data_IF_468156113037
#
_entry.id   IF_468156113037
#
_cell.length_a   1.000
_cell.length_b   1.000
_cell.length_c   1.000
_cell.angle_alpha   90.00
_cell.angle_beta   90.00
_cell.angle_gamma   90.00
#
_symmetry.space_group_name_H-M   'P 1'
#
loop_
_entity.id
_entity.type
_entity.pdbx_description
1 polymer ?
#
# COMPACT_ATOMS: atom_id res chain seq x y z
N UNK A 1 -22.12 4.94 31.71
CA UNK A 1 -22.25 3.50 31.81
C UNK A 1 -23.81 3.18 30.96
N UNK A 2 -24.90 4.58 30.63
CA UNK A 2 -25.96 4.01 30.13
C UNK A 2 -25.33 3.78 28.99
N UNK A 3 -24.47 4.33 28.13
CA UNK A 3 -24.17 4.52 26.39
C UNK A 3 -23.45 3.41 26.22
N UNK A 4 -22.76 2.69 27.19
CA UNK A 4 -22.02 1.37 27.03
C UNK A 4 -22.79 -0.07 27.04
N UNK A 5 -24.15 0.29 27.80
CA UNK A 5 -25.29 -0.39 28.12
C UNK A 5 -25.66 -0.41 26.58
N UNK A 6 -26.32 0.88 25.96
CA UNK A 6 -27.26 1.26 24.91
C UNK A 6 -26.27 0.29 24.14
N UNK A 7 -25.49 0.43 23.52
CA UNK A 7 -24.34 -0.30 22.07
C UNK A 7 -24.40 -1.26 22.20
N UNK A 8 -23.89 -2.51 24.08
CA UNK A 8 -24.41 -3.31 24.18
C UNK A 8 -25.57 -4.44 23.59
N UNK A 9 -26.54 -3.27 23.62
CA UNK A 9 -27.88 -3.86 23.63
C UNK A 9 -28.64 -4.00 21.85
N UNK A 10 -27.69 -2.58 21.42
CA UNK A 10 -27.84 -2.62 20.14
C UNK A 10 -27.27 -3.48 19.26
N UNK A 11 -25.97 -3.93 19.38
CA UNK A 11 -24.87 -4.69 18.92
C UNK A 11 -25.36 -6.14 19.18
N UNK A 12 -25.84 -6.80 20.40
CA UNK A 12 -26.57 -7.45 20.33
C UNK A 12 -27.76 -8.11 19.85
N UNK A 13 -28.71 -7.21 19.47
CA UNK A 13 -29.27 -7.28 18.52
C UNK A 13 -29.63 -6.88 16.96
N UNK A 14 -28.52 -6.60 16.89
CA UNK A 14 -28.23 -6.58 15.52
C UNK A 14 -27.01 -7.88 15.34
N UNK A 15 -26.70 -8.42 15.74
CA UNK A 15 -25.94 -9.60 15.90
C UNK A 15 -26.98 -11.04 15.62
N UNK A 16 -28.41 -10.87 16.43
CA UNK A 16 -29.02 -11.42 15.84
C UNK A 16 -30.27 -11.62 14.81
N UNK A 17 -30.12 -10.24 14.85
CA UNK A 17 -30.94 -9.77 13.39
C UNK A 17 -30.29 -10.19 12.04
N UNK A 18 -29.17 -9.80 11.61
CA UNK A 18 -27.92 -9.88 10.58
C UNK A 18 -26.97 -10.67 11.36
N UNK A 19 -26.90 -11.70 11.28
CA UNK A 19 -24.97 -12.21 11.81
C UNK A 19 -24.17 -12.07 10.99
N UNK A 20 -24.78 -12.54 9.44
CA UNK A 20 -23.99 -12.26 8.70
C UNK A 20 -23.38 -10.99 8.29
N UNK A 21 -24.05 -10.57 8.60
CA UNK A 21 -23.34 -8.67 8.33
C UNK A 21 -22.50 -8.58 9.69
N UNK A 22 -22.88 -9.15 10.48
CA UNK A 22 -21.98 -8.92 12.12
C UNK A 22 -20.46 -9.76 11.61
N UNK A 23 -20.53 -10.86 11.03
CA UNK A 23 -19.68 -11.73 10.39
C UNK A 23 -18.32 -11.18 9.86
N UNK A 24 -18.93 -10.19 8.80
CA UNK A 24 -18.11 -9.67 7.77
C UNK A 24 -17.08 -8.46 8.44
N UNK A 25 -18.26 -7.97 9.28
CA UNK A 25 -17.61 -6.73 9.80
C UNK A 25 -16.47 -7.13 10.85
N UNK A 26 -16.56 -8.25 11.77
CA UNK A 26 -15.60 -8.50 12.09
C UNK A 26 -13.86 -9.63 12.01
N UNK A 27 -14.71 -9.89 10.78
CA UNK A 27 -13.48 -10.44 10.17
C UNK A 27 -12.61 -9.59 9.37
N UNK A 28 -13.33 -8.14 8.68
CA UNK A 28 -12.38 -7.05 8.15
C UNK A 28 -11.09 -7.07 9.46
N UNK A 29 -12.62 -6.03 10.14
CA UNK A 29 -11.77 -5.61 11.48
C UNK A 29 -10.60 -7.03 11.94
N UNK A 30 -10.54 -7.53 12.22
CA UNK A 30 -9.48 -8.72 12.50
C UNK A 30 -8.62 -8.87 11.85
N UNK A 31 -8.78 -8.37 10.42
CA UNK A 31 -7.76 -8.87 9.65
C UNK A 31 -6.78 -7.11 9.03
N UNK A 32 -7.71 -6.24 10.15
CA UNK A 32 -6.85 -4.73 9.92
C UNK A 32 -7.32 -3.93 9.11
N UNK A 33 -8.57 -3.95 8.12
CA UNK A 33 -9.24 -3.16 7.26
C UNK A 33 -9.74 -2.12 7.72
N UNK A 34 -9.97 -0.69 7.56
CA UNK A 34 -10.61 0.01 8.03
C UNK A 34 -11.95 0.23 8.36
N UNK A 35 -12.73 0.98 9.19
CA UNK A 35 -14.20 1.00 8.93
C UNK A 35 -14.69 1.54 8.07
N UNK A 36 -14.20 2.17 7.49
CA UNK A 36 -15.32 3.06 5.90
C UNK A 36 -15.17 1.74 4.98
N UNK A 37 -14.25 1.26 4.46
CA UNK A 37 -14.55 -0.04 3.72
C UNK A 37 -15.41 -1.19 4.01
N UNK A 38 -15.16 -1.53 5.87
CA UNK A 38 -16.08 -2.72 6.44
C UNK A 38 -17.15 -1.71 6.43
N UNK A 39 -17.84 -0.76 6.75
CA UNK A 39 -19.09 -0.40 6.64
C UNK A 39 -20.00 -0.57 4.89
N UNK A 40 -18.86 0.21 4.08
CA UNK A 40 -19.24 -0.40 3.00
C UNK A 40 -19.63 -1.44 2.20
N UNK A 41 -19.00 -2.54 2.93
CA UNK A 41 -18.88 -3.66 1.92
C UNK A 41 -19.68 -4.58 3.14
N UNK A 42 -19.93 -4.32 4.40
CA UNK A 42 -21.52 -4.63 5.32
C UNK A 42 -22.80 -3.88 4.95
N UNK A 43 -23.01 -2.93 4.40
CA UNK A 43 -24.13 -2.25 3.74
C UNK A 43 -24.60 -2.69 2.18
N UNK A 44 -23.53 -3.43 1.53
CA UNK A 44 -23.51 -4.05 0.41
C UNK A 44 -23.50 -5.54 0.38
N UNK A 45 -23.74 -6.05 1.67
CA UNK A 45 -23.90 -7.53 1.22
C UNK A 45 -25.73 -7.80 0.88
N UNK A 46 -25.24 -8.76 0.23
CA UNK A 46 -26.59 -9.79 -0.48
C UNK A 46 -27.64 -9.82 0.86
N UNK A 47 -28.88 -9.95 0.57
CA UNK A 47 -29.76 -10.40 1.96
C UNK A 47 -29.98 -11.85 1.62
N UNK A 48 -30.03 -12.78 2.66
CA UNK A 48 -30.46 -13.85 2.84
C UNK A 48 -29.25 -15.07 2.97
N UNK A 49 -27.96 -14.68 2.92
CA UNK A 49 -26.70 -15.14 2.57
C UNK A 49 -26.79 -15.80 4.06
N UNK A 50 -26.26 -16.75 4.73
CA UNK A 50 -25.45 -17.42 5.90
C UNK A 50 -24.60 -16.81 6.08
N UNK A 51 -24.04 -16.78 7.45
CA UNK A 51 -22.55 -16.44 7.58
C UNK A 51 -21.48 -17.03 7.02
N UNK A 52 -21.36 -18.47 6.25
CA UNK A 52 -20.34 -18.68 5.57
C UNK A 52 -20.31 -18.42 3.94
N UNK A 53 -21.46 -18.10 3.48
CA UNK A 53 -21.82 -17.38 2.31
C UNK A 53 -21.73 -16.02 2.20
N UNK A 54 -21.60 -15.40 3.01
CA UNK A 54 -21.45 -14.01 3.70
C UNK A 54 -20.18 -13.61 3.49
N UNK A 55 -19.00 -15.24 4.05
CA UNK A 55 -17.96 -14.62 4.04
C UNK A 55 -17.20 -15.03 3.02
N UNK A 56 -17.78 -16.18 1.95
CA UNK A 56 -17.19 -16.20 0.51
C UNK A 56 -17.64 -15.37 -0.25
N UNK A 57 -18.71 -14.39 -0.08
CA UNK A 57 -18.68 -13.25 -0.77
C UNK A 57 -17.86 -12.81 -0.59
N UNK A 58 -17.51 -11.47 1.04
CA UNK A 58 -16.37 -10.57 1.28
C UNK A 58 -15.32 -10.80 0.74
N UNK A 59 -14.67 -12.52 0.84
CA UNK A 59 -13.45 -12.65 -0.33
C UNK A 59 -13.38 -12.63 -1.51
N UNK A 60 -14.59 -13.02 -2.71
CA UNK A 60 -14.68 -12.12 -3.81
C UNK A 60 -14.56 -10.74 -3.91
N UNK A 61 -15.40 -10.54 -3.15
CA UNK A 61 -15.44 -8.60 -3.71
C UNK A 61 -14.04 -8.24 -3.08
N UNK A 62 -13.66 -8.90 -2.69
CA UNK A 62 -12.04 -8.00 -2.16
C UNK A 62 -11.46 -8.31 -3.07
N UNK A 63 -10.75 -9.37 -3.44
CA UNK A 63 -10.18 -10.21 -4.79
C UNK A 63 -10.65 -9.08 -6.06
N UNK A 64 -11.82 -9.05 -6.38
CA UNK A 64 -12.37 -8.15 -7.73
C UNK A 64 -11.48 -6.35 -7.13
N UNK A 65 -11.89 -6.19 -6.14
CA UNK A 65 -12.28 -5.02 -6.10
C UNK A 65 -9.98 -4.44 -5.97
N UNK A 66 -9.50 -5.42 -5.52
CA UNK A 66 -7.68 -5.09 -5.35
C UNK A 66 -7.24 -4.11 -7.07
N UNK A 67 -6.65 -3.59 -6.93
CA UNK A 67 -6.11 -2.71 -8.23
C UNK A 67 -4.98 -3.52 -8.07
N UNK A 68 -5.08 -4.37 -9.12
CA UNK A 68 -3.42 -5.24 -9.52
C UNK A 68 -3.20 -4.60 -10.68
N UNK A 69 -2.02 -4.56 -11.02
CA UNK A 69 -1.61 -4.21 -12.63
C UNK A 69 -1.29 -5.20 -13.43
N UNK A 70 -2.48 -5.05 -14.87
CA UNK A 70 -2.52 -5.98 -14.99
C UNK A 70 -1.64 -6.68 -16.18
N UNK A 71 -0.57 -6.08 -15.73
CA UNK A 71 0.79 -7.06 -16.41
C UNK A 71 2.15 -6.54 -15.23
N UNK A 72 2.46 -7.68 -14.55
CA UNK A 72 3.43 -6.81 -13.68
C UNK A 72 4.63 -7.08 -14.36
N UNK A 73 4.97 -7.97 -15.35
CA UNK A 73 5.82 -8.28 -16.36
C UNK A 73 5.70 -6.35 -17.50
N UNK A 74 4.41 -5.94 -16.77
CA UNK A 74 4.66 -4.33 -18.10
C UNK A 74 5.25 -3.65 -18.13
N UNK A 75 5.14 -3.17 -16.71
CA UNK A 75 6.31 -2.03 -16.69
C UNK A 75 7.57 -2.64 -17.04
N UNK A 76 8.27 -3.75 -16.41
CA UNK A 76 9.80 -3.63 -17.20
C UNK A 76 10.08 -3.72 -18.33
N UNK A 77 8.85 -4.92 -19.12
CA UNK A 77 8.76 -4.80 -20.61
C UNK A 77 8.45 -3.32 -21.48
N UNK A 78 7.73 -2.49 -20.47
CA UNK A 78 7.26 -1.24 -21.30
C UNK A 78 8.85 -0.33 -21.33
N UNK A 79 9.49 -0.76 -20.25
CA UNK A 79 11.13 0.09 -19.74
C UNK A 79 9.96 1.27 -19.61
N UNK A 80 11.03 2.44 -19.82
CA UNK A 80 10.95 4.21 -19.47
C UNK A 80 11.47 4.36 -18.31
N UNK A 81 11.26 5.67 -17.68
CA UNK A 81 12.08 6.13 -16.40
C UNK A 81 10.85 6.14 -15.46
N UNK A 82 11.68 5.47 -14.17
CA UNK A 82 10.77 5.37 -13.24
C UNK A 82 11.54 6.24 -11.82
N UNK A 83 10.73 7.15 -10.92
CA UNK A 83 11.62 7.16 -9.31
C UNK A 83 10.38 6.47 -8.47
N UNK A 84 11.23 5.82 -7.63
CA UNK A 84 10.67 4.84 -6.15
C UNK A 84 10.16 6.62 -5.65
N UNK A 85 9.38 6.75 -5.10
CA UNK A 85 8.81 7.58 -3.96
C UNK A 85 8.33 6.99 -3.09
N UNK A 86 8.67 7.38 -1.14
CA UNK A 86 7.83 6.97 -0.43
C UNK A 86 8.85 6.89 0.67
N UNK A 87 7.96 6.82 2.23
CA UNK A 87 8.18 6.87 3.40
C UNK A 87 10.04 7.17 2.99
N UNK A 88 10.68 7.10 4.51
CA UNK A 88 11.80 6.52 5.11
C UNK A 88 12.09 5.20 5.53
N UNK A 89 12.66 4.54 5.10
CA UNK A 89 12.88 2.83 5.52
C UNK A 89 11.74 2.51 4.80
N UNK A 90 10.44 2.78 4.14
CA UNK A 90 10.04 1.93 3.00
C UNK A 90 10.75 1.08 2.43
N UNK A 91 11.96 1.07 2.33
CA UNK A 91 12.87 -0.02 1.38
C UNK A 91 12.68 0.31 0.08
N UNK A 92 12.63 1.99 -0.62
CA UNK A 92 12.96 2.26 -2.15
C UNK A 92 14.29 1.53 -2.53
N UNK A 93 15.34 1.52 -1.84
CA UNK A 93 16.89 1.74 -2.30
C UNK A 93 16.60 0.21 -2.81
N UNK A 94 16.03 -1.08 -1.81
CA UNK A 94 16.24 -2.63 -1.96
C UNK A 94 15.29 -3.16 -3.26
N UNK A 95 14.06 -2.40 -3.26
CA UNK A 95 12.98 -2.59 -4.40
C UNK A 95 13.90 -2.11 -5.87
N UNK A 96 14.13 -0.87 -5.50
CA UNK A 96 15.06 -0.54 -7.05
C UNK A 96 16.22 -1.60 -7.38
N UNK A 97 17.23 -2.25 -6.61
CA UNK A 97 17.62 -3.20 -7.00
C UNK A 97 17.43 -4.35 -7.53
N UNK A 98 16.38 -4.70 -6.59
CA UNK A 98 15.50 -6.10 -7.31
C UNK A 98 14.74 -5.72 -8.44
N UNK A 99 14.06 -4.82 -8.87
CA UNK A 99 14.00 -4.11 -10.25
C UNK A 99 14.69 -4.30 -11.10
N UNK A 100 16.25 -3.39 -11.13
CA UNK A 100 17.18 -3.56 -11.77
C UNK A 100 17.61 -4.65 -12.12
N UNK A 101 18.08 -5.83 -11.32
CA UNK A 101 17.92 -7.40 -11.37
C UNK A 101 17.20 -7.41 -12.55
N UNK A 102 15.93 -7.91 -12.21
CA UNK A 102 14.86 -8.32 -13.11
C UNK A 102 15.30 -7.65 -14.60
N UNK A 103 15.18 -6.03 -14.56
CA UNK A 103 15.52 -5.73 -15.92
C UNK A 103 16.86 -6.20 -16.49
N UNK A 104 17.86 -6.64 -15.86
CA UNK A 104 18.80 -6.65 -16.26
C UNK A 104 18.65 -7.90 -17.15
N UNK A 105 18.09 -9.09 -16.40
CA UNK A 105 17.29 -10.39 -16.64
C UNK A 105 16.77 -10.36 -18.03
N UNK A 106 15.88 -9.43 -18.29
CA UNK A 106 15.17 -9.02 -19.49
C UNK A 106 15.52 -8.48 -20.68
N UNK A 107 16.46 -7.95 -19.99
CA UNK A 107 16.79 -6.79 -21.04
C UNK A 107 18.51 -6.92 -21.30
N UNK A 108 19.11 -7.25 -20.48
CA UNK A 108 20.69 -6.38 -20.29
C UNK A 108 21.07 -5.64 -19.47
N UNK A 109 22.25 -5.70 -19.18
CA UNK A 109 22.75 -4.85 -18.26
C UNK A 109 22.80 -3.22 -19.33
N UNK A 110 23.31 -3.58 -20.47
CA UNK A 110 23.74 -2.07 -20.75
C UNK A 110 22.60 -1.28 -21.24
N UNK A 111 21.13 -1.86 -21.06
CA UNK A 111 20.00 -1.51 -21.25
C UNK A 111 19.28 -0.88 -20.41
N UNK A 112 19.67 -1.07 -18.68
CA UNK A 112 19.38 -0.29 -17.59
C UNK A 112 20.39 0.80 -16.75
N UNK A 113 19.98 1.78 -16.37
CA UNK A 113 20.78 2.72 -15.40
C UNK A 113 19.87 2.77 -14.53
N UNK A 114 20.93 3.16 -13.63
CA UNK A 114 20.45 3.51 -12.10
C UNK A 114 20.63 5.02 -11.53
N UNK A 115 19.91 5.97 -10.72
CA UNK A 115 20.13 7.04 -10.38
C UNK A 115 20.09 7.37 -8.97
N UNK A 116 21.29 7.61 -8.26
CA UNK A 116 20.43 7.90 -7.03
C UNK A 116 20.33 9.67 -6.82
N UNK A 117 19.32 9.72 -6.76
CA UNK A 117 18.79 11.11 -6.20
C UNK A 117 18.69 11.32 -4.88
N UNK A 118 19.44 10.52 -3.94
CA UNK A 118 19.22 11.08 -2.47
C UNK A 118 20.68 12.00 -2.18
N UNK A 119 20.37 12.98 -2.06
CA UNK A 119 21.43 13.98 -1.38
C UNK A 119 21.32 14.08 -0.14
N UNK A 120 20.50 13.48 0.49
CA UNK A 120 20.06 14.25 1.76
C UNK A 120 20.47 13.05 2.89
N UNK A 121 21.02 11.76 2.34
CA UNK A 121 21.28 10.71 3.40
C UNK A 121 22.85 10.25 2.71
N UNK A 122 23.30 10.49 3.71
CA UNK A 122 25.31 10.22 3.92
C UNK A 122 24.54 8.70 3.42
N UNK A 123 25.67 8.34 2.68
CA UNK A 123 26.19 6.83 2.27
C UNK A 123 24.34 6.22 1.10
N UNK A 124 23.68 6.80 1.28
CA UNK A 124 22.42 6.31 0.12
C UNK A 124 23.22 5.41 -0.94
N UNK A 125 24.03 6.74 -1.98
CA UNK A 125 25.05 6.60 -3.22
C UNK A 125 25.69 5.24 -2.68
N UNK A 126 26.26 4.79 -1.42
CA UNK A 126 27.11 3.77 -1.58
C UNK A 126 26.76 2.93 -1.48
N UNK A 127 25.53 2.25 -1.00
CA UNK A 127 24.74 1.28 -0.90
C UNK A 127 24.19 0.69 -2.74
N UNK A 128 23.45 1.64 -2.91
CA UNK A 128 23.18 1.72 -4.67
C UNK A 128 24.97 1.37 -5.54
N UNK A 129 25.99 2.01 -5.31
CA UNK A 129 26.96 1.51 -6.58
C UNK A 129 27.09 -0.30 -5.94
N UNK A 130 27.06 -0.73 -4.72
CA UNK A 130 27.45 -2.45 -4.43
C UNK A 130 26.33 -3.13 -5.35
N UNK A 131 25.39 -2.51 -5.90
CA UNK A 131 24.22 -3.45 -6.75
C UNK A 131 24.44 -2.70 -8.23
N UNK A 132 24.59 -1.61 -8.27
CA UNK A 132 25.39 -1.31 -9.65
C UNK A 132 26.15 -2.18 -9.85
N UNK A 133 27.15 -2.70 -9.40
CA UNK A 133 28.37 -2.97 -9.60
C UNK A 133 28.17 -4.49 -10.03
N UNK A 134 27.41 -5.05 -9.14
CA UNK A 134 27.00 -6.88 -8.75
C UNK A 134 26.17 -6.83 -10.52
N UNK A 135 25.27 -5.45 -10.92
CA UNK A 135 24.13 -6.09 -12.13
C UNK A 135 25.47 -5.62 -12.94
N UNK A 136 26.51 -5.20 -13.19
CA UNK A 136 26.82 -4.46 -14.39
C UNK A 136 26.26 -3.41 -14.72
N UNK A 137 25.39 -2.55 -13.97
CA UNK A 137 24.82 -1.38 -14.82
C UNK A 137 25.19 -0.12 -14.66
N UNK A 138 25.08 0.55 -15.34
CA UNK A 138 25.75 2.20 -14.64
C UNK A 138 25.04 3.13 -14.14
N UNK A 139 25.47 3.23 -13.06
CA UNK A 139 25.13 4.29 -11.95
C UNK A 139 25.32 5.63 -12.31
N UNK A 140 24.78 6.70 -12.03
CA UNK A 140 24.59 8.15 -12.03
C UNK A 140 23.91 8.67 -11.00
N UNK A 141 24.97 9.80 -10.64
CA UNK A 141 24.26 10.37 -8.87
C UNK A 141 23.94 11.98 -9.55
N UNK A 142 22.75 12.22 -8.94
CA UNK A 142 22.06 13.58 -8.93
C UNK A 142 22.04 14.30 -7.76
N UNK A 143 22.30 15.16 -7.26
CA UNK A 143 22.94 15.74 -6.12
C UNK A 143 21.80 16.78 -6.37
N UNK A 144 20.69 17.37 -7.18
CA UNK A 144 19.48 17.86 -7.17
C UNK A 144 19.08 17.74 -8.26
N UNK A 145 17.64 18.52 -8.55
CA UNK A 145 16.36 18.18 -9.64
C UNK A 145 17.43 19.05 -10.96
N UNK A 146 18.07 19.87 -10.91
CA UNK A 146 18.70 20.18 -12.45
C UNK A 146 19.31 19.50 -12.90
N UNK A 147 20.19 18.92 -12.00
CA UNK A 147 21.22 17.57 -12.01
C UNK A 147 20.53 16.40 -12.59
N UNK A 148 19.59 16.06 -11.92
CA UNK A 148 18.43 14.93 -12.82
C UNK A 148 18.03 15.29 -14.22
N UNK A 149 17.77 16.97 -14.23
CA UNK A 149 16.77 17.01 -15.40
C UNK A 149 17.86 16.99 -16.79
N UNK A 150 19.20 17.74 -16.63
CA UNK A 150 19.99 17.37 -17.26
C UNK A 150 20.59 15.93 -17.90
N UNK A 151 20.55 14.95 -16.81
CA UNK A 151 21.03 13.56 -16.84
C UNK A 151 20.01 12.76 -17.80
N UNK A 152 18.63 12.63 -17.51
CA UNK A 152 17.61 11.82 -18.28
C UNK A 152 17.55 12.27 -19.40
N UNK A 153 18.04 13.31 -20.38
CA UNK A 153 18.08 13.31 -21.84
C UNK A 153 19.54 12.18 -22.35
N UNK A 154 20.43 12.11 -21.24
CA UNK A 154 21.92 11.06 -21.91
C UNK A 154 21.56 9.73 -21.55
N UNK A 155 20.79 9.42 -21.00
CA UNK A 155 20.48 8.33 -20.44
C UNK A 155 18.63 7.76 -21.84
N UNK A 156 18.48 8.60 -22.47
CA UNK A 156 17.41 8.61 -23.37
C UNK A 156 17.96 7.29 -24.57
N UNK A 157 18.64 6.40 -24.87
CA UNK A 157 19.48 5.21 -25.19
C UNK A 157 18.94 4.03 -24.00
N UNK A 158 18.93 3.87 -22.61
CA UNK A 158 18.28 3.23 -22.04
C UNK A 158 17.19 2.72 -22.19
N UNK A 159 16.50 1.40 -21.66
CA UNK A 159 15.39 0.45 -21.85
C UNK A 159 14.62 1.09 -20.40
N UNK A 160 15.42 1.21 -19.42
CA UNK A 160 14.75 1.42 -18.11
C UNK A 160 16.21 2.06 -17.47
N UNK A 161 14.98 3.02 -17.08
CA UNK A 161 16.08 4.21 -16.11
C UNK A 161 14.96 3.87 -14.57
N UNK A 162 16.04 3.80 -13.58
CA UNK A 162 15.36 3.91 -11.95
C UNK A 162 16.15 4.87 -11.29
N UNK A 163 15.41 5.69 -10.62
CA UNK A 163 15.69 6.79 -10.03
C UNK A 163 15.29 6.32 -8.33
N UNK A 164 16.42 6.58 -7.64
CA UNK A 164 16.35 6.19 -6.18
C UNK A 164 16.13 7.84 -5.41
N UNK A 165 15.00 8.14 -4.84
CA UNK A 165 14.95 9.20 -4.53
C UNK A 165 15.18 8.98 -2.76
N UNK A 166 15.27 10.06 -2.14
CA UNK A 166 14.65 10.97 -0.82
C UNK A 166 13.75 10.09 -0.28
N UNK A 167 13.94 9.54 1.12
CA UNK A 167 13.03 8.87 1.91
C UNK A 167 12.09 10.57 3.03
N UNK A 168 11.13 10.46 2.81
CA UNK A 168 10.46 11.85 3.46
C UNK A 168 9.46 11.42 4.10
N UNK A 169 9.24 11.43 5.61
CA UNK A 169 7.45 11.98 6.12
C UNK A 169 6.75 12.11 4.95
N UNK A 170 5.26 11.55 5.17
CA UNK A 170 4.89 12.60 4.79
C UNK A 170 3.80 13.91 4.84
N UNK A 171 4.97 14.62 6.49
CA UNK A 171 4.42 15.40 7.17
C UNK A 171 5.59 16.68 6.31
N UNK A 172 6.31 15.88 6.13
CA UNK A 172 7.96 17.04 5.95
C UNK A 172 7.81 17.73 4.64
N UNK A 173 8.03 18.94 4.39
CA UNK A 173 7.45 19.91 3.28
C UNK A 173 8.29 19.30 2.04
N UNK A 174 9.45 18.78 2.46
CA UNK A 174 10.40 17.96 0.91
C UNK A 174 9.55 17.14 0.29
N UNK A 175 8.99 16.58 1.07
CA UNK A 175 8.16 15.46 0.68
C UNK A 175 7.45 15.67 -1.00
N UNK A 176 6.88 16.82 -1.21
CA UNK A 176 6.38 17.26 -2.25
C UNK A 176 7.47 17.78 -3.40
N UNK A 177 8.58 17.50 -3.18
CA UNK A 177 9.88 16.96 -4.56
C UNK A 177 9.21 16.22 -5.43
N UNK A 178 8.88 15.35 -5.03
CA UNK A 178 7.98 14.07 -5.55
C UNK A 178 7.29 14.49 -6.64
N UNK A 179 6.15 15.24 -6.71
CA UNK A 179 5.47 15.67 -8.00
C UNK A 179 6.50 17.14 -8.92
N UNK A 180 7.33 17.39 -8.68
CA UNK A 180 8.65 17.79 -9.80
C UNK A 180 9.02 16.66 -10.58
N UNK A 181 9.16 15.62 -10.01
CA UNK A 181 9.46 15.06 -11.24
C UNK A 181 8.87 14.40 -12.19
N UNK A 182 7.17 14.18 -11.81
CA UNK A 182 6.34 14.10 -12.96
C UNK A 182 6.75 14.98 -14.22
N UNK A 183 7.33 16.21 -14.05
CA UNK A 183 7.56 17.46 -15.00
C UNK A 183 8.90 17.16 -15.75
N UNK A 184 9.35 16.11 -14.60
CA UNK A 184 11.02 15.66 -15.69
C UNK A 184 10.41 14.81 -16.65
N UNK A 185 9.20 13.86 -16.73
CA UNK A 185 8.51 13.14 -17.44
C UNK A 185 8.66 11.43 -16.37
N UNK A 186 9.57 11.22 -15.41
CA UNK A 186 9.80 10.31 -14.99
C UNK A 186 8.19 9.84 -14.37
N UNK A 187 7.75 8.68 -14.02
CA UNK A 187 6.74 8.02 -13.61
C UNK A 187 7.39 7.38 -11.63
N UNK A 188 6.53 7.88 -11.46
CA UNK A 188 6.35 7.57 -9.82
C UNK A 188 6.28 6.22 -9.64
N UNK A 189 6.57 5.36 -8.69
CA UNK A 189 6.71 4.21 -7.94
C UNK A 189 6.39 4.37 -6.62
N UNK A 190 4.78 4.09 -5.88
CA UNK A 190 5.23 4.59 -4.40
C UNK A 190 5.46 3.20 -4.00
N UNK A 191 6.32 3.33 -3.01
CA UNK A 191 7.03 2.64 -2.17
C UNK A 191 6.44 2.25 -0.92
N UNK A 192 5.45 1.14 -0.67
CA UNK A 192 4.54 1.40 0.80
C UNK A 192 4.81 0.15 1.50
N UNK A 193 5.22 0.04 2.76
CA UNK A 193 5.53 -0.72 3.52
C UNK A 193 4.36 -0.70 4.17
N UNK A 194 4.08 -2.43 3.96
CA UNK A 194 2.76 -3.05 4.49
C UNK A 194 2.83 -3.32 6.06
N UNK A 195 4.42 -3.15 6.62
CA UNK A 195 4.45 -3.15 8.17
C UNK A 195 4.07 -2.44 8.88
N UNK A 196 3.67 -1.19 8.33
CA UNK A 196 3.55 0.08 9.08
C UNK A 196 1.84 0.00 10.07
N UNK A 197 1.63 0.79 10.91
CA UNK A 197 0.26 1.42 11.24
C UNK A 197 -0.76 1.60 10.09
N UNK A 198 -1.73 1.09 10.30
CA UNK A 198 -2.66 1.77 9.11
C UNK A 198 -3.15 3.02 8.94
N UNK A 199 -3.28 3.87 9.69
CA UNK A 199 -2.85 5.36 9.57
C UNK A 199 -1.74 5.98 9.34
N UNK A 200 -0.61 5.18 9.39
CA UNK A 200 0.56 5.95 8.42
C UNK A 200 0.46 5.54 7.21
N UNK A 201 -0.06 4.07 6.57
CA UNK A 201 0.15 3.63 5.65
C UNK A 201 -1.18 4.91 4.99
N UNK A 202 -2.04 5.41 5.71
CA UNK A 202 -3.08 6.10 4.48
C UNK A 202 -2.57 7.32 4.19
N UNK A 203 -1.58 7.76 5.06
CA UNK A 203 -1.07 8.78 5.03
C UNK A 203 0.13 8.71 4.28
N UNK A 204 0.99 8.27 4.15
CA UNK A 204 1.73 7.18 2.73
C UNK A 204 1.10 7.42 1.28
N UNK A 205 0.08 6.67 1.54
CA UNK A 205 -0.60 6.44 0.16
C UNK A 205 -1.44 7.69 -0.24
N UNK A 206 -1.59 8.69 0.63
CA UNK A 206 -2.40 9.61 0.06
C UNK A 206 -1.36 10.95 -0.26
N UNK A 207 -0.22 10.63 0.54
CA UNK A 207 1.18 11.58 0.06
C UNK A 207 1.98 10.92 -1.33
N UNK A 208 1.89 9.99 -1.12
CA UNK A 208 2.80 8.99 -2.48
C UNK A 208 2.01 8.53 -3.73
N UNK A 209 0.96 8.14 -3.23
CA UNK A 209 0.04 7.33 -4.36
C UNK A 209 -0.60 7.81 -5.07
N UNK A 210 -0.76 9.24 -4.72
CA UNK A 210 -1.61 10.31 -5.31
C UNK A 210 -0.59 10.56 -6.77
N UNK A 211 -1.14 10.35 -8.37
CA UNK A 211 -0.71 10.64 -8.97
C UNK A 211 0.50 9.68 -9.27
N UNK A 212 0.81 8.62 -8.64
CA UNK A 212 1.63 7.77 -8.87
C UNK A 212 1.40 6.61 -10.06
N UNK A 213 2.16 6.49 -10.57
CA UNK A 213 1.53 5.20 -11.95
C UNK A 213 1.33 3.73 -11.46
N UNK A 214 1.92 3.33 -9.99
CA UNK A 214 1.66 2.14 -9.79
C UNK A 214 1.96 2.12 -8.07
N UNK A 215 2.04 1.07 -7.32
CA UNK A 215 2.05 1.18 -5.83
C UNK A 215 3.36 -0.30 -6.32
N UNK A 216 4.33 -0.39 -4.67
CA UNK A 216 4.90 -1.44 -4.92
C UNK A 216 5.04 -1.94 -3.16
N UNK A 217 4.21 -3.04 -2.68
CA UNK A 217 4.18 -3.25 -1.10
C UNK A 217 5.35 -3.83 -0.84
N UNK A 218 5.93 -3.56 0.26
CA UNK A 218 7.14 -3.78 0.88
C UNK A 218 7.04 -4.63 1.95
N UNK A 219 7.70 -5.42 2.78
CA UNK A 219 7.90 -5.82 4.33
C UNK A 219 6.66 -6.58 4.41
N UNK A 220 5.86 -7.27 3.36
CA UNK A 220 4.75 -8.11 3.42
C UNK A 220 5.31 -8.87 4.66
N UNK A 221 6.51 -9.99 4.32
CA UNK A 221 6.76 -10.80 5.82
C UNK A 221 7.12 -10.30 7.08
N UNK A 222 7.22 -8.95 7.22
CA UNK A 222 6.87 -8.12 8.30
C UNK A 222 5.35 -8.06 8.66
N UNK A 223 4.42 -8.14 8.13
CA UNK A 223 3.11 -7.51 8.08
C UNK A 223 2.08 -9.27 8.59
N UNK A 224 1.68 -9.26 9.48
CA UNK A 224 0.89 -10.17 10.09
C UNK A 224 -0.39 -9.85 9.37
N UNK A 225 -1.01 -8.38 9.87
CA UNK A 225 -1.96 -8.35 9.16
C UNK A 225 -1.99 -7.26 8.13
N UNK A 226 -1.67 -7.51 6.84
CA UNK A 226 -1.83 -6.33 5.73
C UNK A 226 -3.11 -6.13 5.34
N UNK A 227 -4.44 -6.22 6.04
CA UNK A 227 -5.42 -5.82 5.72
C UNK A 227 -5.85 -4.25 5.69
N UNK A 228 -4.86 -3.14 6.60
CA UNK A 228 -4.68 -1.75 6.14
C UNK A 228 -4.19 -1.22 5.09
N UNK A 229 -3.23 -2.49 4.67
CA UNK A 229 -2.51 -1.92 3.23
C UNK A 229 -3.39 -2.23 1.66
N UNK A 230 -4.27 -3.38 1.84
CA UNK A 230 -5.18 -3.85 0.95
C UNK A 230 -6.15 -2.64 0.66
N UNK A 231 -6.76 -2.38 2.42
CA UNK A 231 -7.59 -1.20 2.40
C UNK A 231 -7.27 0.12 1.23
N UNK A 232 -6.22 0.47 1.87
CA UNK A 232 -5.87 1.56 1.24
C UNK A 232 -5.37 1.99 -0.49
N UNK A 233 -5.35 0.32 -0.72
CA UNK A 233 -4.80 -0.03 -2.46
C UNK A 233 -5.97 0.23 -2.81
N UNK A 234 -7.78 -0.64 -2.09
CA UNK A 234 -8.77 -0.84 -3.25
C UNK A 234 -9.51 0.85 -2.85
N UNK A 235 -9.15 1.38 -1.98
CA UNK A 235 -10.20 2.99 -1.51
C UNK A 235 -9.19 4.57 -2.43
N UNK A 236 -7.69 4.11 -2.96
CA UNK A 236 -7.18 4.80 -3.52
C UNK A 236 -6.91 4.23 -4.94
N UNK A 237 -7.66 3.26 -5.22
CA UNK A 237 -7.54 2.70 -6.87
C UNK A 237 -6.23 2.38 -7.30
N UNK A 238 -5.08 2.36 -6.09
CA UNK A 238 -3.59 2.80 -7.11
C UNK A 238 -3.35 1.00 -7.55
N UNK A 239 -2.76 1.10 -8.59
CA UNK A 239 -2.43 0.00 -9.18
C UNK A 239 -1.05 -0.89 -8.15
N UNK A 240 -1.79 -1.61 -7.81
CA UNK A 240 -0.10 -2.81 -7.04
C UNK A 240 0.28 -3.68 -8.60
N UNK A 241 1.35 -2.74 -8.69
CA UNK A 241 2.50 -4.00 -9.95
C UNK A 241 3.77 -4.75 -8.91
N UNK A 242 4.24 -4.61 -8.00
CA UNK A 242 4.83 -5.96 -7.36
C UNK A 242 4.75 -5.81 -5.66
N UNK A 243 4.73 -7.07 -5.47
CA UNK A 243 4.67 -7.09 -3.70
C UNK A 243 6.22 -7.49 -3.35
N UNK A 244 6.79 -7.39 -2.03
CA UNK A 244 8.10 -7.48 -1.78
C UNK A 244 7.87 -8.29 -0.43
N UNK A 245 8.56 -8.88 0.10
CA UNK A 245 8.60 -9.76 1.12
C UNK A 245 10.03 -10.70 1.55
N UNK A 246 10.79 -10.07 2.29
CA UNK A 246 12.31 -10.33 2.39
C UNK A 246 13.41 -9.43 1.49
N UNK A 247 14.41 -10.04 1.89
CA UNK A 247 15.53 -9.02 1.62
C UNK A 247 16.34 -9.72 0.74
N UNK A 248 16.31 -10.52 -0.01
CA UNK A 248 17.20 -11.05 -1.33
C UNK A 248 16.75 -10.35 -2.30
N UNK A 249 17.78 -10.14 -3.21
CA UNK A 249 17.64 -9.47 -4.50
C UNK A 249 18.08 -10.54 -5.35
N UNK A 250 17.22 -10.95 -6.86
CA UNK A 250 16.14 -10.12 -7.00
C UNK A 250 14.47 -11.27 -6.52
N UNK A 251 15.27 -12.41 -5.51
CA UNK A 251 14.07 -13.09 -4.97
C UNK A 251 13.15 -13.12 -4.61
N UNK A 252 12.97 -12.04 -3.76
CA UNK A 252 12.04 -11.90 -2.77
C UNK A 252 11.09 -10.43 -3.24
N UNK A 253 11.09 -10.59 -4.54
CA UNK A 253 10.02 -9.57 -5.33
C UNK A 253 9.45 -10.49 -6.29
N UNK A 254 7.90 -10.15 -6.07
CA UNK A 254 6.78 -11.13 -6.89
C UNK A 254 5.73 -9.90 -7.50
N UNK A 255 5.20 -10.56 -8.67
CA UNK A 255 4.07 -10.28 -9.07
C UNK A 255 3.05 -10.68 -7.77
N UNK A 256 1.61 -9.59 -7.86
CA UNK A 256 0.98 -10.02 -6.70
C UNK A 256 -0.22 -10.57 -7.34
N UNK A 257 -0.80 -11.15 -6.18
CA UNK A 257 -1.62 -12.39 -6.29
C UNK A 257 -3.03 -11.82 -5.51
N UNK A 258 -4.23 -11.41 -6.14
CA UNK A 258 -5.35 -11.11 -5.29
C UNK A 258 -5.88 -12.09 -4.28
N UNK A 259 -5.87 -13.21 -4.79
CA UNK A 259 -6.41 -14.37 -4.03
C UNK A 259 -5.54 -14.60 -3.04
N UNK A 260 -4.42 -14.58 -3.04
CA UNK A 260 -3.09 -14.65 -2.21
C UNK A 260 -3.26 -13.54 -0.92
N UNK A 261 -3.19 -12.29 -1.77
CA UNK A 261 -3.16 -11.37 -0.50
C UNK A 261 -4.33 -11.12 0.55
N UNK A 262 -5.57 -11.60 -0.49
CA UNK A 262 -6.40 -11.91 0.03
C UNK A 262 -6.62 -12.55 1.26
N UNK A 263 -6.14 -13.85 1.35
CA UNK A 263 -6.13 -14.65 2.03
C UNK A 263 -5.54 -14.92 3.23
N UNK A 264 -4.00 -14.08 3.06
CA UNK A 264 -3.03 -13.67 3.36
C UNK A 264 -3.92 -12.90 4.78
N UNK A 265 -3.86 -11.79 4.55
CA UNK A 265 -4.95 -11.07 4.95
C UNK A 265 -6.01 -11.63 6.25
N UNK A 266 -6.89 -11.97 5.18
CA UNK A 266 -8.33 -12.64 6.57
C UNK A 266 -7.71 -14.08 7.49
N UNK A 267 -6.73 -14.27 7.25
CA UNK A 267 -5.78 -15.37 7.49
C UNK A 267 -5.42 -14.96 8.80
N UNK A 268 -4.46 -13.98 8.79
CA UNK A 268 -3.58 -12.82 9.98
C UNK A 268 -4.67 -12.63 10.33
N UNK A 269 -5.85 -12.24 10.25
CA UNK A 269 -7.42 -12.06 11.72
C UNK A 269 -7.35 -12.81 12.41
N UNK A 270 -7.49 -14.05 11.77
CA UNK A 270 -7.55 -15.17 12.85
C UNK A 270 -6.46 -15.35 13.97
N UNK A 271 -5.08 -14.72 13.69
CA UNK A 271 -4.19 -14.85 14.91
C UNK A 271 -4.92 -14.45 16.21
N UNK A 272 -4.36 -15.29 17.39
CA UNK A 272 -4.97 -15.03 18.56
C UNK A 272 -3.38 -13.93 19.33
N UNK A 273 -3.87 -12.27 19.31
CA UNK A 273 -2.68 -11.30 19.67
C UNK A 273 -3.58 -10.53 21.05
N UNK A 274 -2.94 -10.03 21.97
CA UNK A 274 -3.34 -9.02 22.47
C UNK A 274 -3.91 -7.87 22.11
N UNK A 275 -3.84 -7.69 20.90
CA UNK A 275 -4.36 -6.65 20.22
C UNK A 275 -6.01 -6.98 19.56
N UNK A 276 -6.60 -8.30 19.54
CA UNK A 276 -7.36 -8.35 19.16
C UNK A 276 -8.62 -8.41 19.71
N UNK A 277 -9.48 -7.37 18.79
CA UNK A 277 -11.08 -7.33 19.66
C UNK A 277 -11.78 -8.84 20.38
N UNK A 278 -11.95 -8.77 21.50
CA UNK A 278 -12.07 -10.02 21.93
C UNK A 278 -13.57 -9.61 21.66
N UNK A 279 -15.02 -10.57 21.96
CA UNK A 279 -16.25 -10.31 21.54
C UNK A 279 -17.13 -9.32 22.77
N UNK A 280 -16.37 -9.42 23.63
CA UNK A 280 -17.05 -8.71 24.61
C UNK A 280 -16.66 -6.56 24.52
N UNK A 281 -15.53 -6.68 23.76
CA UNK A 281 -15.10 -5.60 23.26
C UNK A 281 -15.95 -4.83 22.10
N UNK A 282 -16.85 -5.31 21.15
CA UNK A 282 -17.54 -4.80 20.11
C UNK A 282 -18.47 -3.93 20.10
N UNK A 283 -19.03 -4.24 21.56
CA UNK A 283 -20.14 -3.25 21.76
C UNK A 283 -19.71 -2.24 21.97
N UNK A 284 -18.15 -1.77 22.54
CA UNK A 284 -17.62 -0.26 22.63
C UNK A 284 -17.44 0.56 21.33
N UNK A 285 -17.14 -0.12 20.35
CA UNK A 285 -16.64 0.24 19.04
C UNK A 285 -17.77 0.81 18.31
N UNK A 286 -18.93 -0.16 18.47
CA UNK A 286 -20.52 0.25 17.60
C UNK A 286 -20.92 1.03 18.66
N UNK A 287 -20.62 1.59 20.06
CA UNK A 287 -21.13 2.58 20.59
C UNK A 287 -20.93 4.44 19.73
N UNK A 288 -19.41 3.82 19.94
CA UNK A 288 -18.90 5.46 19.64
C UNK A 288 -18.95 5.63 18.12
N UNK A 289 -19.09 5.12 16.92
CA UNK A 289 -19.96 4.89 15.77
C UNK A 289 -21.16 5.42 16.04
N UNK A 290 -22.02 5.25 16.56
CA UNK A 290 -23.36 5.76 16.58
C UNK A 290 -23.01 7.27 16.89
N UNK A 291 -22.73 7.62 17.51
CA UNK A 291 -22.59 8.87 18.22
C UNK A 291 -21.90 9.92 17.25
N UNK A 292 -21.09 9.74 16.50
CA UNK A 292 -20.18 10.43 16.01
C UNK A 292 -21.01 10.10 14.27
N UNK A 293 -21.48 9.46 13.69
CA UNK A 293 -22.70 9.72 12.85
C UNK A 293 -23.66 10.12 12.88
N UNK A 294 -24.32 10.26 14.38
CA UNK A 294 -24.95 11.75 14.98
C UNK A 294 -24.95 12.94 14.53
N UNK A 295 -23.51 13.10 15.09
CA UNK A 295 -22.98 14.33 15.43
C UNK A 295 -22.97 14.82 13.69
N UNK A 296 -22.61 14.26 13.00
CA UNK A 296 -21.99 14.60 11.67
C UNK A 296 -23.34 14.55 10.61
N UNK A 297 -24.66 13.77 11.35
CA UNK A 297 -25.71 14.17 10.67
C UNK A 297 -26.37 15.86 11.49
N UNK A 298 -25.72 15.71 12.56
CA UNK A 298 -26.71 17.59 13.01
C UNK A 298 -25.81 18.39 12.80
N UNK A 299 -24.71 18.13 12.66
CA UNK A 299 -24.03 19.03 11.76
C UNK A 299 -24.38 19.86 10.42
N UNK A 300 -25.15 18.98 9.59
CA UNK A 300 -25.75 18.99 7.71
C UNK A 300 -26.58 19.82 8.69
N UNK A 301 -27.56 19.77 9.35
CA UNK A 301 -29.09 20.30 9.59
C UNK A 301 -28.77 21.87 10.11
N UNK A 302 -27.32 22.50 10.40
CA UNK A 302 -27.33 23.59 10.67
C UNK A 302 -26.44 24.22 9.76
N UNK A 303 -26.44 24.24 8.42
CA UNK A 303 -25.98 24.86 7.53
C UNK A 303 -26.89 25.14 6.43
N UNK A 304 -27.77 25.68 6.70
CA UNK A 304 -29.19 26.21 5.97
C UNK A 304 -29.83 27.51 6.57
#
# INVERSE_FOLDING_TARGET
LLQNQLAGFAWGSARRRDPARVAVMQTLFAAGFGSTLARTLAARLPRGLDTDAALRWLRQVLIRNLPLQEHAAGLLARGGCYALVGSTGSGKTTTLAKLAARAVDAHGAAKVALVAADAYRIGAAAQLTVYADLLGVSLHVAEDQARLARLLPELAAKKLVLVDTAGFSPSDPRSREGQALDALGLRRLAVISAGQQGAAIEQAMTHFGQGAAACILTKLDEAPQPGAALDSLIRHRLPLAYISGGQRVPEDLHAPSAPYLVDRALKGGQLATPYALQAEDWPLFAGVEAERAERLALRGINAG
#
